data_IF_869885571879
#
_entry.id   IF_869885571879
#
_cell.length_a   1.000
_cell.length_b   1.000
_cell.length_c   1.000
_cell.angle_alpha   90.00
_cell.angle_beta   90.00
_cell.angle_gamma   90.00
#
_symmetry.space_group_name_H-M   'P 1'
#
loop_
_entity.id
_entity.type
_entity.pdbx_description
1 polymer ?
#
# COMPACT_ATOMS: atom_id res chain seq x y z
N UNK A 1 11.09 -10.90 7.97
CA UNK A 1 11.50 -9.68 7.61
C UNK A 1 10.79 -8.34 7.75
N UNK A 2 11.20 -7.47 8.45
CA UNK A 2 10.27 -5.88 9.12
C UNK A 2 10.74 -4.86 8.02
N UNK A 3 10.29 -3.94 7.12
CA UNK A 3 10.15 -2.61 6.93
C UNK A 3 9.09 -1.65 7.39
N UNK A 4 9.86 -0.45 7.58
CA UNK A 4 8.84 0.85 8.01
C UNK A 4 8.73 1.84 7.58
N UNK A 5 8.43 2.60 7.16
CA UNK A 5 8.67 4.03 6.77
C UNK A 5 7.39 5.02 6.18
N UNK A 6 7.52 5.93 5.28
CA UNK A 6 6.05 6.78 4.75
C UNK A 6 6.06 6.03 3.11
N UNK A 7 4.71 6.24 3.31
CA UNK A 7 3.97 5.72 2.02
C UNK A 7 3.08 6.98 1.18
N UNK A 8 3.06 7.15 0.21
CA UNK A 8 1.73 7.91 -0.53
C UNK A 8 1.36 7.04 -1.47
N UNK A 9 -0.11 7.38 -1.45
CA UNK A 9 -0.76 6.91 -2.27
C UNK A 9 -1.57 7.62 -3.43
N UNK A 10 -1.82 7.45 -4.54
CA UNK A 10 -2.44 8.12 -5.45
C UNK A 10 -3.95 7.41 -6.49
N UNK A 11 -5.04 7.80 -6.73
CA UNK A 11 -6.09 7.43 -7.18
C UNK A 11 -6.67 8.10 -8.64
N UNK A 12 -7.05 7.06 -9.39
CA UNK A 12 -7.12 7.22 -10.99
C UNK A 12 -8.13 6.43 -11.25
N UNK A 13 -9.39 7.05 -11.44
CA UNK A 13 -9.96 8.49 -10.97
C UNK A 13 -10.29 8.31 -9.59
N UNK A 14 -10.23 10.17 -8.99
CA UNK A 14 -10.54 10.28 -7.62
C UNK A 14 -11.22 9.36 -7.17
N UNK A 15 -11.46 8.65 -5.87
CA UNK A 15 -12.72 8.34 -5.35
C UNK A 15 -13.60 9.14 -5.03
N UNK A 16 -15.06 8.89 -5.10
CA UNK A 16 -16.18 9.12 -5.02
C UNK A 16 -17.18 8.37 -3.74
N UNK A 17 -18.00 8.80 -3.64
CA UNK A 17 -19.11 7.85 -3.28
C UNK A 17 -19.75 6.97 -3.79
N UNK A 18 -19.45 7.37 -5.18
CA UNK A 18 -20.38 6.07 -6.22
C UNK A 18 -19.16 4.72 -6.58
N UNK A 19 -19.62 3.78 -6.39
CA UNK A 19 -17.81 2.97 -6.38
C UNK A 19 -17.81 2.29 -7.66
N UNK A 20 -16.77 2.47 -8.10
CA UNK A 20 -16.44 2.28 -9.52
C UNK A 20 -14.70 1.98 -9.66
N UNK A 21 -14.14 1.48 -10.92
CA UNK A 21 -12.90 1.13 -11.22
C UNK A 21 -11.80 2.06 -10.51
N UNK A 22 -11.12 2.09 -9.70
CA UNK A 22 -9.86 2.99 -9.49
C UNK A 22 -8.11 2.34 -9.45
N UNK A 23 -7.38 2.64 -10.81
CA UNK A 23 -6.40 2.32 -10.38
C UNK A 23 -5.46 3.30 -8.98
N UNK A 24 -4.51 2.63 -8.19
CA UNK A 24 -3.85 2.90 -7.07
C UNK A 24 -2.35 2.90 -7.76
N UNK A 25 -1.76 3.97 -7.10
CA UNK A 25 -0.24 4.04 -7.50
C UNK A 25 -0.03 4.34 -5.94
N UNK A 26 1.53 4.20 -5.76
CA UNK A 26 1.98 4.18 -4.65
C UNK A 26 3.46 3.86 -4.30
N UNK A 27 3.85 5.15 -3.67
CA UNK A 27 4.96 5.31 -3.35
C UNK A 27 5.36 4.98 -2.04
N UNK A 28 6.46 3.83 -2.09
CA UNK A 28 6.63 4.01 -0.17
C UNK A 28 8.37 4.23 0.01
N UNK A 29 8.86 4.67 1.23
CA UNK A 29 10.40 4.57 1.21
C UNK A 29 10.64 3.95 2.72
N UNK A 30 11.09 2.98 2.71
CA UNK A 30 11.35 2.19 3.76
C UNK A 30 12.89 2.28 4.63
N UNK A 31 12.77 2.06 5.71
CA UNK A 31 13.94 0.97 6.34
C UNK A 31 13.94 -0.41 6.92
N UNK A 32 14.47 -1.32 6.25
CA UNK A 32 14.05 -2.57 6.66
C UNK A 32 14.99 -3.55 7.28
N UNK A 33 14.60 -4.05 8.28
CA UNK A 33 15.33 -5.28 9.52
C UNK A 33 15.72 -6.97 8.06
N UNK A 34 16.60 -6.85 7.69
CA UNK A 34 16.77 -8.09 7.00
C UNK A 34 17.31 -8.98 7.28
N UNK A 35 18.47 -8.64 8.84
CA UNK A 35 18.61 -10.00 9.49
C UNK A 35 19.15 -8.97 11.05
N UNK A 36 19.42 -9.96 11.91
CA UNK A 36 19.26 -9.43 13.48
C UNK A 36 20.69 -7.94 13.65
N UNK A 37 20.15 -6.91 13.62
CA UNK A 37 21.43 -5.63 13.91
C UNK A 37 21.49 -5.42 12.44
N UNK A 38 20.92 -5.82 11.42
CA UNK A 38 21.43 -5.23 9.82
C UNK A 38 20.00 -4.72 8.90
N UNK A 39 20.15 -3.59 9.15
CA UNK A 39 18.87 -2.62 8.09
C UNK A 39 19.62 -1.83 6.64
N UNK A 40 18.53 -1.83 5.71
CA UNK A 40 18.86 -1.52 4.71
C UNK A 40 18.12 -0.75 4.10
N UNK A 41 18.03 0.51 3.40
CA UNK A 41 16.96 1.48 2.67
C UNK A 41 16.49 0.91 1.71
N UNK A 42 15.21 0.59 1.82
CA UNK A 42 14.69 0.28 0.24
C UNK A 42 13.21 1.53 0.15
N UNK A 43 13.37 1.28 -1.27
CA UNK A 43 11.86 2.17 -2.09
C UNK A 43 11.09 1.16 -2.44
N UNK A 44 9.30 1.16 -2.30
CA UNK A 44 8.43 0.80 -2.94
C UNK A 44 7.72 1.30 -4.24
N UNK A 45 7.47 0.72 -5.34
CA UNK A 45 6.24 1.28 -6.24
C UNK A 45 5.26 -0.18 -6.35
N UNK A 46 4.38 0.61 -5.59
CA UNK A 46 2.93 -0.39 -6.03
C UNK A 46 2.33 -0.10 -7.13
N UNK A 47 1.36 -0.84 -7.62
CA UNK A 47 0.44 -0.04 -8.63
C UNK A 47 -0.50 -1.20 -8.63
N UNK A 48 -1.83 -1.24 -8.72
CA UNK A 48 -3.16 -2.44 -8.88
C UNK A 48 -4.11 -1.67 -9.62
N UNK A 49 -5.67 -1.84 -10.12
CA UNK A 49 -6.36 -1.79 -9.90
C UNK A 49 -7.74 -2.40 -8.69
N UNK A 50 -8.05 -1.49 -8.46
CA UNK A 50 -9.86 -2.01 -7.25
C UNK A 50 -10.84 -2.04 -8.30
N UNK A 51 -11.27 -2.99 -8.91
CA UNK A 51 -12.78 -2.93 -9.78
C UNK A 51 -13.96 -2.33 -8.92
N UNK A 52 -13.86 -2.01 -7.46
CA UNK A 52 -14.95 -1.70 -7.34
C UNK A 52 -14.34 -0.92 -5.87
N UNK A 53 -14.07 0.30 -5.74
CA UNK A 53 -13.56 1.45 -5.08
C UNK A 53 -14.54 2.65 -4.82
N UNK A 54 -14.57 2.72 -3.31
CA UNK A 54 -15.42 4.58 -3.29
C UNK A 54 -14.72 4.76 -2.13
N UNK A 55 -15.42 6.40 -1.90
CA UNK A 55 -14.99 6.83 -0.65
C UNK A 55 -15.40 6.19 0.53
N UNK A 56 -15.92 4.85 0.70
CA UNK A 56 -16.09 4.36 1.96
C UNK A 56 -16.04 2.55 2.08
N UNK A 57 -15.88 2.42 1.03
CA UNK A 57 -15.62 0.83 0.64
C UNK A 57 -14.88 0.81 -0.28
N UNK A 58 -13.42 -0.26 -0.41
CA UNK A 58 -12.49 -0.38 -1.12
C UNK A 58 -12.38 -2.34 -1.10
N UNK A 59 -12.99 -2.99 -2.19
CA UNK A 59 -12.40 -4.03 -2.47
C UNK A 59 -12.07 -4.80 -3.36
N UNK A 60 -10.94 -5.82 -2.51
CA UNK A 60 -10.09 -7.22 -3.31
C UNK A 60 -9.25 -6.36 -4.39
N UNK A 61 -8.24 -5.14 -4.22
CA UNK A 61 -7.28 -4.72 -4.54
C UNK A 61 -6.00 -6.05 -5.09
N UNK A 62 -6.22 -5.85 -6.41
CA UNK A 62 -4.75 -7.11 -7.16
C UNK A 62 -4.19 -5.72 -7.40
N UNK A 63 -2.88 -5.83 -5.92
CA UNK A 63 -1.95 -5.02 -6.02
C UNK A 63 -0.39 -5.59 -6.24
N UNK A 64 0.54 -4.96 -7.18
CA UNK A 64 1.97 -5.81 -7.14
C UNK A 64 2.58 -4.46 -6.58
N UNK A 65 3.27 -4.86 -5.55
CA UNK A 65 4.52 -4.00 -5.14
C UNK A 65 5.76 -4.45 -5.60
N UNK A 66 6.81 -3.78 -6.22
CA UNK A 66 8.67 -3.60 -6.58
C UNK A 66 9.02 -2.82 -5.45
N UNK A 67 9.61 -3.62 -4.75
CA UNK A 67 10.99 -3.49 -4.25
C UNK A 67 12.47 -3.06 -4.31
N UNK A 68 12.75 -2.06 -4.09
CA UNK A 68 14.15 -1.54 -4.70
C UNK A 68 15.70 -1.59 -3.56
N UNK A 69 16.02 -2.47 -2.74
CA UNK A 69 16.95 -2.39 -1.55
C UNK A 69 18.05 -1.71 -1.88
N UNK A 70 18.70 -0.68 -1.12
CA UNK A 70 19.94 0.14 -1.53
C UNK A 70 21.29 -0.71 -1.52
N UNK A 71 21.27 -2.44 -1.32
CA UNK A 71 22.31 -3.08 -1.53
C UNK A 71 22.59 -3.99 -2.49
N UNK A 72 21.14 -3.45 -3.82
CA UNK A 72 21.10 -3.77 -5.21
C UNK A 72 20.40 -4.60 -5.06
N UNK A 73 19.64 -5.42 -3.81
CA UNK A 73 18.61 -6.82 -4.06
C UNK A 73 17.66 -5.89 -4.75
N UNK A 74 16.26 -6.86 -4.58
CA UNK A 74 15.04 -6.27 -5.19
C UNK A 74 13.59 -7.31 -4.75
N UNK A 75 12.61 -7.24 -4.59
CA UNK A 75 11.82 -8.26 -4.47
C UNK A 75 10.34 -7.47 -5.27
N UNK A 76 9.61 -8.69 -5.74
CA UNK A 76 8.42 -8.08 -6.64
C UNK A 76 7.41 -9.03 -5.43
N UNK A 77 6.38 -8.29 -4.90
CA UNK A 77 5.04 -9.11 -4.05
C UNK A 77 4.09 -8.88 -4.78
N UNK A 78 3.16 -9.44 -4.72
CA UNK A 78 1.55 -9.83 -5.32
C UNK A 78 0.88 -10.09 -3.88
N UNK A 79 0.10 -9.16 -4.23
CA UNK A 79 -1.11 -8.76 -2.82
C UNK A 79 -2.10 -9.80 -3.54
N UNK A 80 -3.46 -10.66 -3.14
CA UNK A 80 -4.04 -11.34 -3.66
C UNK A 80 -5.51 -10.94 -2.91
N UNK A 81 -4.98 -10.58 -1.24
CA UNK A 81 -5.89 -9.98 -0.46
C UNK A 81 -5.91 -8.51 0.11
N UNK A 82 -7.04 -7.75 0.15
CA UNK A 82 -6.96 -6.73 1.16
C UNK A 82 -7.98 -6.13 1.27
N UNK A 83 -7.72 -5.16 2.48
CA UNK A 83 -9.26 -4.68 3.38
C UNK A 83 -8.80 -2.93 3.51
N UNK A 84 -9.71 -2.29 3.43
CA UNK A 84 -9.32 -0.44 4.16
C UNK A 84 -10.57 -0.15 4.88
N UNK A 85 -10.12 0.14 5.55
CA UNK A 85 -11.43 0.76 6.79
C UNK A 85 -11.05 2.26 6.40
N UNK A 86 -12.25 3.36 6.94
CA UNK A 86 -12.01 4.59 6.41
C UNK A 86 -12.78 5.14 8.02
N UNK A 87 -12.06 5.78 8.88
CA UNK A 87 -12.71 6.54 10.25
C UNK A 87 -12.29 8.32 10.06
N UNK A 88 -13.45 8.74 10.18
CA UNK A 88 -13.17 10.36 9.59
C UNK A 88 -12.69 10.72 8.59
N UNK A 89 -11.41 11.20 8.78
CA UNK A 89 -9.78 11.82 7.90
C UNK A 89 -8.71 10.21 8.04
N UNK A 90 -8.95 9.17 8.51
CA UNK A 90 -8.28 7.96 8.40
C UNK A 90 -8.45 6.74 7.66
N UNK A 91 -7.33 6.45 7.37
CA UNK A 91 -7.70 5.28 6.24
C UNK A 91 -6.89 4.28 6.60
N UNK A 92 -7.12 3.58 7.25
CA UNK A 92 -6.36 1.81 7.35
C UNK A 92 -6.09 0.86 6.51
N UNK A 93 -5.05 0.68 5.65
CA UNK A 93 -5.17 -0.07 4.53
C UNK A 93 -4.44 -2.12 5.03
N UNK A 94 -4.81 -2.80 4.82
CA UNK A 94 -3.79 -4.57 5.18
C UNK A 94 -4.15 -4.98 4.04
N UNK A 95 -3.48 -5.02 2.92
CA UNK A 95 -2.88 -5.92 2.09
C UNK A 95 -2.26 -7.88 2.58
N UNK A 96 -2.77 -8.40 2.10
CA UNK A 96 -1.96 -9.79 2.40
C UNK A 96 -1.49 -10.39 1.07
N UNK A 97 -0.55 -11.34 0.98
CA UNK A 97 -0.37 -11.85 -0.37
C UNK A 97 1.33 -12.46 -0.07
N UNK A 98 2.32 -12.71 -1.49
CA UNK A 98 3.31 -13.43 -1.17
C UNK A 98 4.60 -12.67 -2.23
N UNK A 99 5.30 -12.92 -1.65
CA UNK A 99 6.86 -12.19 -2.31
C UNK A 99 6.98 -13.83 -3.76
N UNK A 100 6.89 -12.99 -4.64
CA UNK A 100 6.92 -14.39 -5.93
C UNK A 100 8.40 -14.23 -6.64
N UNK A 101 8.80 -12.85 -6.44
CA UNK A 101 10.66 -13.05 -7.33
C UNK A 101 11.45 -12.52 -5.84
N UNK A 102 12.95 -12.76 -5.96
CA UNK A 102 13.83 -12.14 -5.20
C UNK A 102 13.38 -12.13 -3.53
N UNK A 103 14.40 -11.58 -3.13
CA UNK A 103 14.23 -11.02 -1.62
C UNK A 103 13.32 -11.30 -0.67
N UNK A 104 12.97 -12.77 -0.36
CA UNK A 104 12.06 -13.52 0.77
C UNK A 104 11.01 -14.00 -0.42
N UNK A 105 11.62 -14.49 -1.45
CA UNK A 105 10.70 -15.07 -2.74
C UNK A 105 9.92 -16.90 -1.60
N UNK A 106 8.60 -16.60 -1.99
CA UNK A 106 7.60 -17.57 -1.67
C UNK A 106 7.24 -17.24 0.03
N UNK A 107 8.07 -15.89 0.29
CA UNK A 107 7.40 -16.05 1.66
C UNK A 107 5.92 -15.00 2.01
N UNK A 108 5.07 -15.55 2.71
CA UNK A 108 3.81 -14.50 2.96
C UNK A 108 4.28 -13.29 3.21
N UNK A 109 3.38 -12.11 2.51
CA UNK A 109 3.84 -10.92 2.75
C UNK A 109 2.69 -10.17 3.55
N UNK A 110 2.74 -8.93 4.47
CA UNK A 110 1.64 -8.53 5.09
C UNK A 110 2.39 -7.03 4.94
N UNK A 111 1.26 -6.00 4.42
CA UNK A 111 1.62 -4.82 4.70
C UNK A 111 0.04 -3.94 5.11
N UNK A 112 0.80 -3.06 6.13
CA UNK A 112 -0.16 -2.09 7.16
C UNK A 112 0.40 -0.78 6.63
N UNK A 113 -0.98 0.15 6.28
CA UNK A 113 -0.67 1.40 6.10
C UNK A 113 -2.18 2.01 6.85
N UNK A 114 -1.21 2.96 8.19
CA UNK A 114 -1.53 3.85 8.45
C UNK A 114 -1.70 5.22 7.52
N UNK A 115 -2.66 5.84 7.27
CA UNK A 115 -2.79 7.09 6.34
C UNK A 115 -3.78 7.91 6.53
N UNK A 116 -3.69 9.18 7.00
CA UNK A 116 -4.42 10.48 6.52
C UNK A 116 -4.63 10.70 5.36
N UNK A 117 -6.02 10.91 4.79
CA UNK A 117 -6.24 11.91 3.97
C UNK A 117 -6.19 13.73 4.34
N UNK A 118 -5.38 14.33 3.56
CA UNK A 118 -5.10 16.02 3.75
C UNK A 118 -5.83 16.65 2.94
N UNK A 119 -7.33 15.59 2.67
CA UNK A 119 -8.41 16.27 1.87
C UNK A 119 -9.91 16.02 2.88
N UNK A 120 -11.08 16.90 2.66
CA UNK A 120 -11.86 17.33 3.38
C UNK A 120 -13.01 15.93 3.30
N UNK A 121 -13.81 15.58 4.37
CA UNK A 121 -14.43 14.09 4.40
C UNK A 121 -15.38 14.49 3.01
N UNK A 122 -15.79 16.10 2.62
CA UNK A 122 -16.78 16.77 2.01
C UNK A 122 -16.53 16.43 0.47
N UNK A 123 -15.08 16.27 0.40
CA UNK A 123 -14.64 15.75 -1.05
C UNK A 123 -15.24 14.49 -1.93
N UNK A 124 -15.60 13.31 -0.93
CA UNK A 124 -15.94 12.23 -1.13
C UNK A 124 -17.23 12.70 -2.20
N UNK A 125 -17.98 13.59 -2.12
CA UNK A 125 -19.48 14.20 -2.48
C UNK A 125 -18.95 14.97 -3.90
N UNK A 126 -17.85 15.53 -4.07
CA UNK A 126 -17.88 16.92 -5.13
C UNK A 126 -16.69 16.26 -5.65
N UNK A 127 -14.72 17.01 -5.30
CA UNK A 127 -13.98 16.44 -6.72
C UNK A 127 -13.47 14.97 -6.33
N UNK A 128 -13.41 14.56 -5.35
CA UNK A 128 -13.13 13.43 -4.82
C UNK A 128 -11.78 12.83 -4.50
N UNK A 129 -11.27 12.03 -3.23
CA UNK A 129 -10.56 11.65 -2.74
C UNK A 129 -9.37 11.64 -3.55
N UNK A 130 -7.98 12.18 -4.04
CA UNK A 130 -7.02 11.99 -4.79
C UNK A 130 -6.09 10.97 -4.26
N UNK A 131 -5.74 10.55 -2.98
CA UNK A 131 -5.00 10.13 -2.43
C UNK A 131 -5.10 10.16 -1.16
N UNK A 132 -3.88 9.08 -0.58
CA UNK A 132 -3.59 9.33 1.29
C UNK A 132 -1.77 9.05 1.46
N UNK A 133 -1.68 10.00 2.41
CA UNK A 133 -0.23 9.41 3.02
C UNK A 133 0.05 9.18 4.27
N UNK A 134 0.78 8.26 4.64
CA UNK A 134 0.95 8.06 5.98
C UNK A 134 2.39 7.40 6.14
N UNK A 135 2.46 6.58 7.36
CA UNK A 135 3.56 5.33 7.71
C UNK A 135 2.82 4.45 6.72
N UNK A 136 3.64 3.26 6.29
CA UNK A 136 3.76 2.16 6.14
C UNK A 136 4.52 1.20 6.79
N UNK A 137 3.82 -0.20 7.30
CA UNK A 137 5.07 -1.09 7.24
C UNK A 137 4.86 -2.65 7.07
N UNK A 138 5.95 -2.67 6.55
CA UNK A 138 5.99 -3.74 5.44
C UNK A 138 6.45 -5.28 6.37
N UNK A 139 5.85 -6.43 6.36
CA UNK A 139 6.23 -7.93 7.09
C UNK A 139 6.57 -8.93 6.00
N UNK A 140 7.86 -9.52 5.66
CA UNK A 140 7.77 -10.91 4.85
C UNK A 140 8.35 -12.27 6.09
N UNK A 141 7.84 -12.99 5.87
CA UNK A 141 8.02 -14.33 6.38
C UNK A 141 7.23 -14.00 7.82
N UNK A 142 7.04 -14.78 8.66
CA UNK A 142 7.43 -14.68 10.09
C UNK A 142 7.75 -14.35 11.02
#
# INVERSE_FOLDING_TARGET
>A
MLCTGGSRSTYDPPLTLASRSVRVRTRAEYTCTVAPGRTVRATGDLDGVSPAASCVQWDAPRIAERLHYADGEGALIVYDGGTSVRVANALFVRLSGRVVEGRGEGLPAHRTVPALTGQLPTDCLTSGLQGSEGGAQLEVGP
#
